data_IF_361336301882
#
_entry.id   IF_361336301882
#
_cell.length_a   1.000
_cell.length_b   1.000
_cell.length_c   1.000
_cell.angle_alpha   90.00
_cell.angle_beta   90.00
_cell.angle_gamma   90.00
#
_symmetry.space_group_name_H-M   'P 1'
#
loop_
_entity.id
_entity.type
_entity.pdbx_description
1 polymer ?
#
# COMPACT_ATOMS: atom_id res chain seq x y z
N UNK A 1 6.99 -22.65 -17.93
CA UNK A 1 6.69 -22.43 -16.42
C UNK A 1 7.77 -21.72 -15.57
N UNK A 2 7.60 -20.25 -15.81
CA UNK A 2 8.73 -19.46 -15.81
C UNK A 2 9.09 -19.88 -14.21
N UNK A 3 10.47 -19.56 -13.68
CA UNK A 3 11.69 -19.71 -12.83
C UNK A 3 10.91 -18.84 -11.66
N UNK A 4 10.17 -18.67 -10.55
CA UNK A 4 10.06 -18.22 -9.69
C UNK A 4 11.51 -17.65 -8.75
N UNK A 5 12.23 -16.73 -9.67
CA UNK A 5 13.68 -16.11 -8.87
C UNK A 5 13.04 -15.88 -7.64
N UNK A 6 13.55 -16.11 -5.99
CA UNK A 6 13.31 -15.23 -4.99
C UNK A 6 14.12 -14.03 -5.40
N UNK A 7 13.59 -12.87 -5.31
CA UNK A 7 14.35 -11.66 -5.62
C UNK A 7 14.80 -10.70 -4.78
N UNK A 8 15.86 -10.16 -4.66
CA UNK A 8 16.39 -9.10 -3.67
C UNK A 8 15.43 -8.57 -3.42
N UNK A 9 14.55 -7.84 -2.10
CA UNK A 9 13.66 -6.92 -2.30
C UNK A 9 14.16 -5.75 -2.74
N UNK A 10 13.78 -4.81 -3.11
CA UNK A 10 14.11 -3.79 -4.15
C UNK A 10 14.80 -2.85 -2.38
N UNK A 11 15.65 -2.15 -2.54
CA UNK A 11 16.32 -1.03 -1.48
C UNK A 11 14.94 -0.07 -1.03
N UNK A 12 14.16 0.12 -0.93
CA UNK A 12 13.10 0.76 -0.57
C UNK A 12 12.45 -0.39 0.60
N UNK A 13 11.85 -1.53 0.15
CA UNK A 13 11.81 -2.30 1.52
C UNK A 13 12.59 -2.50 2.30
N UNK A 14 13.65 -2.65 2.04
CA UNK A 14 14.64 -3.04 2.92
C UNK A 14 15.03 -1.79 3.71
N UNK A 15 14.95 -0.64 3.65
CA UNK A 15 14.89 0.40 4.20
C UNK A 15 13.33 0.77 4.72
N UNK A 16 12.53 0.36 4.36
CA UNK A 16 11.02 0.94 5.37
C UNK A 16 10.89 -0.63 6.72
N UNK A 17 11.37 -1.67 6.15
CA UNK A 17 11.53 -2.62 7.39
C UNK A 17 13.32 -2.44 8.16
N UNK A 18 14.27 -2.08 7.88
CA UNK A 18 15.01 -1.53 8.68
C UNK A 18 14.98 -0.60 9.33
N UNK A 19 13.42 0.37 9.18
CA UNK A 19 13.59 1.57 9.83
C UNK A 19 12.31 1.41 11.04
N UNK A 20 11.72 -0.08 10.73
CA UNK A 20 10.95 -0.43 11.92
C UNK A 20 11.60 -1.47 12.57
N UNK A 21 12.97 -1.48 12.92
CA UNK A 21 14.34 -2.75 13.23
C UNK A 21 14.10 -4.34 12.69
N UNK A 22 13.13 -4.26 11.73
CA UNK A 22 13.10 -5.88 10.81
C UNK A 22 14.16 -5.74 9.76
N UNK A 23 14.35 -7.14 9.71
CA UNK A 23 15.31 -7.46 8.77
C UNK A 23 14.57 -8.76 8.10
N UNK A 24 13.77 -9.35 8.27
CA UNK A 24 13.30 -10.97 7.37
C UNK A 24 11.85 -9.47 6.58
N UNK A 25 12.55 -10.14 5.35
CA UNK A 25 12.23 -10.03 4.16
C UNK A 25 10.90 -10.87 3.90
N UNK A 26 10.03 -9.98 3.43
CA UNK A 26 8.74 -10.95 3.11
C UNK A 26 8.81 -12.25 1.88
N UNK A 27 8.34 -12.86 2.12
CA UNK A 27 8.24 -13.88 0.92
C UNK A 27 7.42 -13.93 -0.21
N UNK A 28 8.14 -13.27 -1.02
CA UNK A 28 7.22 -12.16 -2.07
C UNK A 28 8.56 -12.65 -3.14
N UNK A 29 7.60 -12.69 -4.80
CA UNK A 29 8.60 -12.63 -5.71
C UNK A 29 8.23 -11.72 -6.68
N UNK A 30 9.17 -11.31 -7.42
CA UNK A 30 8.75 -10.28 -8.59
C UNK A 30 7.56 -10.76 -9.94
N UNK A 31 7.03 -10.05 -10.19
CA UNK A 31 5.98 -10.16 -11.37
C UNK A 31 6.18 -9.27 -12.34
N UNK A 32 6.03 -9.46 -13.54
CA UNK A 32 5.53 -8.79 -14.72
C UNK A 32 4.62 -8.38 -14.97
N UNK A 33 4.55 -6.39 -14.93
CA UNK A 33 3.03 -6.11 -15.00
C UNK A 33 2.09 -6.89 -15.98
N UNK A 34 2.60 -7.49 -17.02
CA UNK A 34 1.69 -7.74 -17.99
C UNK A 34 1.05 -9.45 -17.85
N UNK A 35 2.19 -9.73 -16.47
CA UNK A 35 1.27 -11.05 -16.10
C UNK A 35 0.67 -11.09 -14.70
N UNK A 36 0.30 -9.60 -13.95
CA UNK A 36 -0.54 -9.28 -12.48
C UNK A 36 -1.76 -9.98 -13.36
N UNK A 37 -2.54 -10.81 -12.63
CA UNK A 37 -3.89 -11.31 -12.75
C UNK A 37 -5.30 -9.79 -12.82
N UNK A 38 -5.79 -10.15 -12.92
CA UNK A 38 -7.25 -9.05 -12.66
C UNK A 38 -7.79 -9.80 -11.16
N UNK A 39 -8.56 -9.08 -10.44
CA UNK A 39 -8.55 -7.51 -10.48
C UNK A 39 -7.41 -6.73 -10.16
N UNK A 40 -6.34 -7.96 -10.04
CA UNK A 40 -4.75 -6.66 -9.45
C UNK A 40 -3.87 -5.83 -10.28
N UNK A 41 -4.35 -6.66 -11.66
CA UNK A 41 -3.94 -5.44 -12.95
C UNK A 41 -4.40 -3.92 -12.87
N UNK A 42 -5.68 -3.95 -12.92
CA UNK A 42 -6.09 -2.60 -12.64
C UNK A 42 -6.11 -1.99 -11.60
N UNK A 43 -5.69 -2.79 -9.88
CA UNK A 43 -5.38 -2.54 -8.49
C UNK A 43 -4.37 -1.84 -8.33
N UNK A 44 -3.23 -2.29 -9.12
CA UNK A 44 -1.57 -1.80 -8.80
C UNK A 44 -0.74 -0.97 -10.67
N UNK A 45 -1.39 -1.46 -11.51
CA UNK A 45 -0.36 -1.53 -12.29
C UNK A 45 -1.03 -0.08 -12.91
N UNK A 46 -0.71 1.29 -12.20
CA UNK A 46 -1.21 2.36 -12.80
C UNK A 46 -0.07 3.43 -11.85
N UNK A 47 -0.28 4.62 -12.24
CA UNK A 47 0.44 5.95 -11.82
C UNK A 47 -0.26 6.67 -11.08
N UNK A 48 -1.42 6.45 -10.80
CA UNK A 48 -2.20 7.00 -9.84
C UNK A 48 -2.44 6.71 -8.32
N UNK A 49 -3.47 6.59 -7.62
CA UNK A 49 -2.95 6.57 -5.91
C UNK A 49 -3.75 5.37 -5.62
N UNK A 50 -3.40 4.57 -4.76
CA UNK A 50 -4.18 2.91 -4.53
C UNK A 50 -5.56 3.78 -3.79
N UNK A 51 -5.25 4.35 -2.96
CA UNK A 51 -6.66 5.30 -2.06
C UNK A 51 -7.57 5.27 -3.17
N UNK A 52 -7.55 6.31 -4.09
CA UNK A 52 -8.49 6.43 -5.10
C UNK A 52 -9.52 5.74 -5.90
N UNK A 53 -8.20 4.53 -6.39
CA UNK A 53 -8.43 3.17 -7.06
C UNK A 53 -9.17 2.80 -6.22
N UNK A 54 -8.99 2.02 -5.24
CA UNK A 54 -9.30 1.25 -4.07
C UNK A 54 -11.29 2.11 -3.93
N UNK A 55 -11.44 3.00 -3.44
CA UNK A 55 -12.48 3.69 -3.43
C UNK A 55 -13.61 3.58 -4.56
N UNK A 56 -12.50 3.67 -5.65
CA UNK A 56 -13.20 3.41 -7.02
C UNK A 56 -13.52 2.06 -7.00
N UNK A 57 -13.46 0.86 -6.86
CA UNK A 57 -13.10 -0.21 -7.40
C UNK A 57 -14.13 -0.96 -6.21
N UNK A 58 -13.91 -0.56 -5.17
CA UNK A 58 -14.75 -0.57 -3.65
C UNK A 58 -16.22 0.13 -4.16
N UNK A 59 -16.35 0.71 -4.74
CA UNK A 59 -17.81 2.18 -4.87
C UNK A 59 -17.83 2.38 -3.18
N UNK A 60 -17.10 2.21 -2.37
CA UNK A 60 -16.95 3.10 -1.21
C UNK A 60 -15.78 3.97 -0.36
N UNK A 61 -16.08 4.96 0.25
CA UNK A 61 -14.88 5.17 0.71
C UNK A 61 -14.07 4.50 1.97
N UNK A 62 -12.34 4.27 1.74
CA UNK A 62 -11.58 3.86 2.32
C UNK A 62 -11.33 4.55 3.65
N UNK A 63 -10.64 4.08 4.98
CA UNK A 63 -10.15 4.88 6.11
C UNK A 63 -9.28 4.30 6.30
N UNK A 64 -8.15 5.03 6.86
CA UNK A 64 -6.71 4.47 7.00
C UNK A 64 -6.72 4.54 8.86
N UNK A 65 -6.02 3.15 9.03
CA UNK A 65 -5.85 2.32 10.30
C UNK A 65 -4.34 1.84 10.59
N UNK A 66 -3.93 3.03 10.91
CA UNK A 66 -2.32 2.82 11.23
C UNK A 66 -2.23 1.33 12.32
N UNK A 67 -1.37 0.68 12.30
CA UNK A 67 -1.01 -0.27 13.52
C UNK A 67 -0.05 -0.49 13.96
N UNK A 68 1.19 0.21 13.41
CA UNK A 68 2.41 0.79 13.98
C UNK A 68 3.00 1.94 13.13
N UNK A 69 3.35 2.80 14.35
CA UNK A 69 4.21 3.64 13.73
C UNK A 69 5.58 4.22 14.39
N UNK A 70 6.46 4.98 13.36
CA UNK A 70 7.82 4.95 14.16
C UNK A 70 8.02 6.52 13.33
N UNK A 71 9.24 7.26 14.27
CA UNK A 71 9.44 8.28 13.96
C UNK A 71 10.47 8.64 14.19
N UNK A 72 11.70 9.48 13.22
CA UNK A 72 12.97 9.50 13.54
C UNK A 72 12.90 10.61 12.32
N UNK A 73 13.57 11.83 13.87
CA UNK A 73 14.09 12.72 12.75
C UNK A 73 12.80 13.36 11.86
N UNK A 74 13.79 13.59 10.62
CA UNK A 74 12.61 13.99 9.51
C UNK A 74 11.36 12.81 9.04
N UNK A 75 12.24 11.60 9.51
CA UNK A 75 11.46 10.89 8.67
C UNK A 75 10.06 10.13 9.70
N UNK A 76 9.22 9.48 8.94
CA UNK A 76 8.10 8.84 9.53
C UNK A 76 7.37 7.71 8.69
N UNK A 77 7.31 7.01 9.62
CA UNK A 77 6.80 5.34 9.26
C UNK A 77 5.65 4.80 9.56
N UNK A 78 5.04 4.62 8.89
CA UNK A 78 3.73 3.38 9.29
C UNK A 78 3.65 2.40 8.27
N UNK A 79 2.57 1.36 9.19
CA UNK A 79 2.21 0.16 8.77
C UNK A 79 0.79 0.99 8.87
N UNK A 80 -0.01 0.47 8.27
CA UNK A 80 -1.37 0.75 7.93
C UNK A 80 -2.28 -0.63 7.43
N UNK A 81 -3.36 -0.70 7.31
CA UNK A 81 -4.28 -1.15 6.75
C UNK A 81 -5.53 0.07 6.00
N UNK A 82 -5.58 0.08 5.13
CA UNK A 82 -6.85 0.17 4.67
C UNK A 82 -8.35 -0.39 4.66
N UNK A 83 -9.33 -0.14 5.19
CA UNK A 83 -10.77 -0.50 5.52
C UNK A 83 -12.10 0.57 4.48
N UNK A 84 -12.60 -0.65 4.36
CA UNK A 84 -13.26 -0.36 3.92
C UNK A 84 -15.00 0.42 5.02
N UNK A 85 -15.67 1.19 4.53
CA UNK A 85 -16.42 2.00 5.57
C UNK A 85 -17.80 1.06 6.02
N UNK A 86 -18.37 0.20 5.07
CA UNK A 86 -19.56 -0.43 5.48
C UNK A 86 -19.73 -1.84 6.38
N UNK A 87 -18.01 -2.51 6.31
CA UNK A 87 -18.20 -3.91 6.64
C UNK A 87 -16.87 -3.92 7.37
N UNK A 88 -16.18 -2.80 7.55
CA UNK A 88 -14.57 -3.02 8.06
C UNK A 88 -13.65 -3.66 7.78
N UNK A 89 -13.51 -4.10 6.53
CA UNK A 89 -12.90 -4.86 5.55
C UNK A 89 -11.59 -4.65 5.18
N UNK A 90 -10.47 -5.16 5.96
CA UNK A 90 -9.13 -4.88 4.73
C UNK A 90 -8.80 -5.10 3.78
N UNK A 91 -9.13 -4.30 2.80
CA UNK A 91 -8.87 -3.87 1.25
C UNK A 91 -7.48 -4.06 0.89
N UNK A 92 -6.71 -3.02 2.13
CA UNK A 92 -5.01 -3.66 1.82
C UNK A 92 -4.61 -2.80 2.91
N UNK A 93 -3.66 -3.48 2.69
CA UNK A 93 -2.28 -3.78 3.84
C UNK A 93 -1.03 -3.21 3.66
N UNK A 94 -0.54 -2.40 4.20
CA UNK A 94 0.97 -1.76 3.71
C UNK A 94 1.61 -1.08 4.63
N UNK A 95 2.91 -0.94 4.09
CA UNK A 95 3.78 0.22 4.48
C UNK A 95 4.33 1.18 3.91
N UNK A 96 4.24 2.89 5.00
CA UNK A 96 4.51 3.97 4.25
C UNK A 96 5.95 4.17 4.92
N UNK A 97 6.97 4.73 4.40
CA UNK A 97 7.95 6.00 4.80
C UNK A 97 7.87 7.39 3.81
N UNK A 98 7.81 8.14 4.77
CA UNK A 98 7.19 9.37 4.47
C UNK A 98 8.74 10.38 5.17
N UNK A 99 8.96 11.32 4.38
CA UNK A 99 10.34 12.32 4.43
C UNK A 99 9.70 13.27 4.67
N UNK A 100 9.58 14.20 5.58
CA UNK A 100 8.92 15.40 5.99
C UNK A 100 9.99 16.71 5.33
N UNK A 101 11.04 15.98 4.98
CA UNK A 101 11.98 17.47 4.58
C UNK A 101 11.42 17.60 3.10
N UNK A 102 10.87 17.25 2.47
CA UNK A 102 10.10 17.24 1.28
C UNK A 102 8.35 17.66 1.51
N UNK A 103 7.90 18.49 2.92
CA UNK A 103 6.88 18.92 2.61
C UNK A 103 6.85 20.06 3.41
N UNK A 104 5.15 20.84 3.30
CA UNK A 104 4.93 22.34 4.43
C UNK A 104 4.91 21.44 5.61
N UNK A 105 5.59 22.30 6.83
CA UNK A 105 4.64 22.04 8.06
C UNK A 105 2.77 21.59 8.32
N UNK A 106 1.91 22.65 7.36
CA UNK A 106 0.89 22.37 7.23
C UNK A 106 0.13 20.31 7.41
N UNK A 107 1.40 20.40 5.95
CA UNK A 107 1.02 18.90 5.56
C UNK A 107 1.40 17.54 6.11
N UNK A 108 2.76 17.90 7.10
CA UNK A 108 3.15 17.28 8.09
C UNK A 108 2.24 17.45 8.99
N UNK A 109 1.29 18.12 9.61
CA UNK A 109 0.71 18.20 10.75
C UNK A 109 -0.44 17.35 10.77
N UNK A 110 -1.09 17.68 9.12
CA UNK A 110 -2.01 16.36 8.80
C UNK A 110 -1.69 15.42 8.33
N UNK A 111 -0.27 14.76 8.23
CA UNK A 111 -0.08 13.58 7.68
C UNK A 111 -0.13 12.68 9.49
N UNK A 112 0.31 13.68 10.40
CA UNK A 112 0.55 12.98 12.16
C UNK A 112 -0.93 13.20 12.89
N UNK A 113 -1.63 13.73 11.93
CA UNK A 113 -3.15 13.32 12.64
C UNK A 113 -3.80 12.22 12.50
N UNK A 114 -3.06 11.70 11.03
CA UNK A 114 -3.18 9.83 10.97
C UNK A 114 -4.78 9.51 10.81
N UNK A 115 -5.81 10.56 10.38
CA UNK A 115 -7.19 10.39 9.83
C UNK A 115 -7.23 10.35 8.62
N UNK A 116 -6.49 11.01 7.46
CA UNK A 116 -6.78 11.04 6.46
C UNK A 116 -5.58 10.44 5.47
N UNK A 117 -6.29 9.59 4.39
CA UNK A 117 -5.50 8.55 3.51
C UNK A 117 -4.37 9.84 2.91
N UNK A 118 -2.89 9.22 3.12
CA UNK A 118 -2.15 10.35 2.47
C UNK A 118 -2.20 10.69 1.42
N UNK A 119 -2.55 9.75 0.45
CA UNK A 119 -3.19 10.15 -1.24
C UNK A 119 -4.45 11.16 -1.10
N UNK A 120 -5.19 11.54 -0.08
CA UNK A 120 -6.07 12.40 -0.10
C UNK A 120 -5.40 13.77 0.24
N UNK A 121 -4.66 13.22 1.41
CA UNK A 121 -4.58 14.65 2.21
C UNK A 121 -2.84 15.35 0.86
N UNK A 122 -2.17 14.77 0.20
CA UNK A 122 -1.82 15.47 -0.73
C UNK A 122 -2.67 16.05 -1.83
N UNK A 123 -3.77 15.43 -2.23
CA UNK A 123 -4.79 16.21 -3.34
C UNK A 123 -5.72 17.25 -2.91
N UNK A 124 -5.59 17.46 -1.54
CA UNK A 124 -6.15 18.89 -0.95
C UNK A 124 -5.73 19.94 -0.51
N UNK A 125 -4.44 19.60 -0.94
CA UNK A 125 -3.16 20.55 -0.40
C UNK A 125 -2.31 20.73 -1.93
N UNK A 126 -2.48 20.77 -3.37
CA UNK A 126 -2.44 21.06 -4.04
C UNK A 126 -0.92 20.54 -4.44
N UNK A 127 -0.33 19.24 -3.69
CA UNK A 127 0.99 18.90 -4.72
C UNK A 127 1.05 18.20 -5.40
N UNK A 128 1.88 18.97 -6.49
CA UNK A 128 2.39 18.18 -7.57
C UNK A 128 2.85 16.47 -7.50
N UNK A 129 2.51 15.96 -8.13
CA UNK A 129 2.58 14.44 -7.74
C UNK A 129 2.83 13.81 -8.67
N UNK A 130 3.58 12.52 -8.73
CA UNK A 130 4.02 11.43 -9.85
C UNK A 130 4.50 10.11 -8.56
N UNK A 131 3.69 9.33 -9.03
CA UNK A 131 3.83 7.72 -8.77
C UNK A 131 4.82 7.18 -9.48
N UNK A 132 5.60 6.64 -9.31
CA UNK A 132 6.47 5.43 -9.68
C UNK A 132 6.38 4.30 -9.08
N UNK A 133 5.92 3.55 -9.71
CA UNK A 133 5.75 1.92 -9.48
C UNK A 133 7.11 1.39 -9.93
N UNK A 134 7.90 1.08 -9.37
CA UNK A 134 9.00 0.21 -9.43
C UNK A 134 9.56 -1.22 -9.10
N UNK A 135 8.39 -1.85 -8.48
CA UNK A 135 8.21 -3.63 -8.43
C UNK A 135 7.25 -3.76 -8.48
N UNK A 136 6.61 -4.80 -8.77
CA UNK A 136 5.28 -5.65 -8.55
C UNK A 136 5.57 -6.51 -7.78
N UNK A 137 4.85 -7.35 -7.21
CA UNK A 137 4.95 -8.26 -6.08
C UNK A 137 3.96 -9.53 -5.81
N UNK A 138 4.59 -11.24 -6.21
CA UNK A 138 3.36 -11.74 -5.62
C UNK A 138 4.04 -12.28 -4.25
N UNK A 139 2.76 -12.22 -3.44
CA UNK A 139 3.51 -12.59 -1.95
C UNK A 139 2.66 -13.80 -1.06
N UNK A 140 3.77 -14.69 -0.83
CA UNK A 140 3.37 -15.50 -0.43
C UNK A 140 2.25 -16.12 0.09
N UNK A 141 1.05 -16.98 0.58
CA UNK A 141 -0.19 -17.11 0.97
C UNK A 141 0.41 -17.30 2.65
N UNK A 142 1.49 -17.96 3.19
CA UNK A 142 1.89 -18.09 4.36
C UNK A 142 2.94 -16.68 5.22
N UNK A 143 3.23 -15.65 4.04
CA UNK A 143 3.74 -14.53 4.80
C UNK A 143 3.26 -13.77 6.30
N UNK A 144 3.54 -13.70 7.05
CA UNK A 144 2.94 -12.89 8.08
C UNK A 144 2.50 -11.35 7.74
N UNK A 145 2.55 -11.10 6.56
CA UNK A 145 1.83 -10.07 6.41
C UNK A 145 0.26 -10.30 5.63
N UNK A 146 0.20 -11.15 5.29
CA UNK A 146 -0.90 -12.14 4.38
C UNK A 146 -1.94 -12.39 5.61
N UNK A 147 -2.02 -12.63 7.37
CA UNK A 147 -2.66 -12.67 8.08
C UNK A 147 -3.71 -11.61 8.54
N UNK A 148 -3.07 -10.32 8.05
CA UNK A 148 -4.29 -8.96 8.29
C UNK A 148 -5.46 -9.00 7.43
N UNK A 149 -5.27 -9.29 6.55
CA UNK A 149 -6.49 -9.96 5.69
C UNK A 149 -7.70 -10.70 6.37
N UNK A 150 -7.26 -11.87 7.47
CA UNK A 150 -8.24 -12.47 8.14
C UNK A 150 -8.67 -13.26 7.00
N UNK A 151 -8.05 -14.34 6.35
CA UNK A 151 -8.86 -14.77 5.31
C UNK A 151 -9.39 -16.25 5.69
N UNK A 152 -10.49 -16.74 5.27
CA UNK A 152 -10.70 -18.00 5.65
C UNK A 152 -9.82 -19.17 5.54
N UNK A 153 -9.04 -18.82 4.12
CA UNK A 153 -8.46 -19.59 3.60
C UNK A 153 -6.84 -18.88 3.20
N UNK A 154 -6.09 -19.20 3.26
CA UNK A 154 -4.91 -18.48 3.02
C UNK A 154 -4.59 -18.38 1.66
N UNK A 155 -4.18 -17.37 0.60
CA UNK A 155 -4.53 -17.19 -0.42
C UNK A 155 -3.20 -15.69 -0.63
N UNK A 156 -2.44 -16.40 -1.84
CA UNK A 156 -1.24 -15.24 -2.05
C UNK A 156 -2.09 -14.14 -2.91
N UNK A 157 -1.23 -12.85 -2.46
CA UNK A 157 -1.82 -11.82 -2.65
C UNK A 157 -0.85 -11.19 -3.29
N UNK A 158 -1.53 -9.64 -4.24
CA UNK A 158 -0.55 -8.87 -4.89
C UNK A 158 -0.22 -7.46 -4.44
N UNK A 159 1.17 -7.07 -4.79
CA UNK A 159 1.20 -5.90 -4.43
C UNK A 159 2.01 -5.25 -5.37
N UNK A 160 2.46 -3.99 -4.72
CA UNK A 160 3.85 -2.77 -5.50
C UNK A 160 4.62 -2.34 -4.34
N UNK A 161 5.41 -2.46 -4.99
CA UNK A 161 6.69 -0.56 -4.41
C UNK A 161 6.41 0.43 -5.04
N UNK A 162 6.00 1.25 -4.56
CA UNK A 162 6.04 2.44 -5.25
C UNK A 162 6.55 3.75 -5.00
N UNK A 163 7.45 4.93 -5.49
CA UNK A 163 8.13 5.69 -4.44
C UNK A 163 6.89 7.25 -5.42
N UNK A 164 6.18 7.80 -4.23
CA UNK A 164 5.46 9.22 -4.78
C UNK A 164 6.41 10.45 -4.53
N UNK A 165 6.73 11.04 -5.60
CA UNK A 165 7.49 12.52 -5.82
C UNK A 165 6.43 13.57 -5.47
N UNK A 166 6.82 14.38 -4.47
CA UNK A 166 6.29 15.77 -4.32
C UNK A 166 7.17 16.70 -4.56
N UNK A 167 6.76 17.71 -5.34
CA UNK A 167 7.61 18.75 -6.06
C UNK A 167 8.89 18.47 -6.67
N UNK A 168 8.72 16.98 -7.36
CA UNK A 168 9.80 16.04 -7.76
C UNK A 168 11.13 15.93 -6.58
N UNK A 169 10.55 15.70 -5.80
CA UNK A 169 11.91 14.73 -4.79
C UNK A 169 10.58 13.63 -4.26
N UNK A 170 11.45 13.00 -4.11
CA UNK A 170 11.34 11.58 -3.57
C UNK A 170 10.72 11.34 -2.23
N UNK A 171 9.17 11.57 -1.96
CA UNK A 171 9.11 12.10 -0.56
C UNK A 171 8.28 10.46 0.24
N UNK A 172 7.61 9.76 -0.61
CA UNK A 172 7.18 8.71 0.30
C UNK A 172 7.85 7.62 -0.34
N UNK A 173 8.52 6.36 0.12
CA UNK A 173 8.36 5.15 -0.23
C UNK A 173 7.04 3.87 0.38
N UNK A 174 6.14 3.08 -0.60
CA UNK A 174 5.18 2.56 -0.42
C UNK A 174 5.27 0.76 -0.51
N UNK A 175 5.23 0.02 0.43
CA UNK A 175 4.38 -0.80 0.19
C UNK A 175 3.48 -1.20 -0.08
N UNK A 176 2.31 -1.56 -0.87
CA UNK A 176 0.78 -1.56 -1.14
C UNK A 176 0.63 -3.40 -1.18
N UNK A 177 -0.18 -3.96 -0.47
CA UNK A 177 -0.35 -5.30 -0.31
C UNK A 177 -2.14 -5.18 -0.62
N UNK A 178 -2.73 -5.77 -1.99
CA UNK A 178 -3.89 -5.67 -2.00
C UNK A 178 -4.36 -7.18 -1.52
N UNK A 179 -5.38 -6.93 -0.74
CA UNK A 179 -6.29 -8.05 -0.65
C UNK A 179 -6.46 -9.12 -1.04
N UNK A 180 -6.34 -10.30 -1.26
CA UNK A 180 -6.79 -11.62 -1.92
C UNK A 180 -8.17 -11.91 -2.01
N UNK A 181 -8.71 -12.10 -3.25
CA UNK A 181 -9.93 -12.55 -3.56
C UNK A 181 -11.12 -10.92 -3.51
N UNK A 182 -9.99 -9.97 -3.78
CA UNK A 182 -11.45 -8.51 -3.44
C UNK A 182 -12.09 -8.68 -5.30
N UNK A 183 -13.58 -8.46 -4.80
CA UNK A 183 -14.20 -8.19 -6.16
C UNK A 183 -14.80 -6.81 -6.26
N UNK A 184 -15.38 -6.75 -7.45
CA UNK A 184 -15.78 -5.40 -7.56
C UNK A 184 -16.88 -4.94 -6.80
N UNK A 185 -17.57 -4.56 -6.17
CA UNK A 185 -19.12 -3.66 -5.60
C UNK A 185 -19.04 -4.54 -4.31
N UNK A 186 -18.38 -4.88 -3.31
CA UNK A 186 -18.44 -5.65 -1.86
C UNK A 186 -19.38 -4.86 -1.55
N UNK A 187 -20.57 -3.90 -2.09
CA UNK A 187 -21.72 -3.64 -1.61
C UNK A 187 -22.94 -4.49 -1.31
N UNK A 188 -23.36 -5.56 -2.33
CA UNK A 188 -24.05 -6.01 -2.25
C UNK A 188 -24.26 -7.80 -2.29
N UNK A 189 -23.59 -8.78 -1.61
CA UNK A 189 -23.79 -10.12 -1.40
C UNK A 189 -24.35 -10.61 0.18
N UNK A 190 -25.64 -9.88 1.12
CA UNK A 190 -26.04 -10.47 2.18
C UNK A 190 -27.60 -10.54 1.54
N UNK A 191 -27.79 -11.04 0.50
CA UNK A 191 -29.18 -11.56 0.48
C UNK A 191 -29.62 -12.90 -0.68
N UNK A 192 -29.59 -13.91 -0.22
CA UNK A 192 -29.93 -15.48 -0.02
C UNK A 192 -30.25 -16.54 0.75
#
# INVERSE_FOLDING_TARGET
MAETKLVDPSKELRLMLAFFGESDLPQCYEIDPDDMPEPYNFLLVHDGHMTVTLETFCGSKVSVHPYQVKRDGGLYARKLDLRTGHDNLVVMTGIMLFNFSFCSDKVRDLILEEKTPLGRILIENNILRQVSSRTYLRIDAKDPMISRFELPEARAAYGRIATIFCDGKPAVDLLEIVRPGLRKGLADEESA
#
